data_IF_951825998152
#
_entry.id   IF_951825998152
#
_cell.length_a   1.000
_cell.length_b   1.000
_cell.length_c   1.000
_cell.angle_alpha   90.00
_cell.angle_beta   90.00
_cell.angle_gamma   90.00
#
_symmetry.space_group_name_H-M   'P 1'
#
loop_
_entity.id
_entity.type
_entity.pdbx_description
1 polymer ?
#
# COMPACT_ATOMS: atom_id res chain seq x y z
N UNK A 1 14.61 40.47 -3.86
CA UNK A 1 13.42 39.80 -4.18
C UNK A 1 13.73 38.35 -3.28
N UNK A 2 12.13 38.39 -2.42
CA UNK A 2 12.19 36.95 -1.46
C UNK A 2 11.28 36.00 -2.04
N UNK A 3 12.39 34.56 -2.15
CA UNK A 3 12.34 33.69 -2.89
C UNK A 3 10.63 32.66 -1.85
N UNK A 4 10.74 33.18 -0.49
CA UNK A 4 9.66 32.58 -0.24
C UNK A 4 8.19 32.93 -0.56
N UNK A 5 8.10 34.34 -0.46
CA UNK A 5 7.09 34.76 -1.68
C UNK A 5 6.79 34.29 -2.94
N UNK A 6 7.78 34.11 -4.01
CA UNK A 6 7.79 33.30 -5.05
C UNK A 6 7.32 32.08 -4.55
N UNK A 7 7.93 31.09 -3.80
CA UNK A 7 7.44 29.89 -3.85
C UNK A 7 6.05 29.75 -3.37
N UNK A 8 5.32 30.43 -2.30
CA UNK A 8 3.94 30.46 -1.88
C UNK A 8 2.95 31.24 -2.94
N UNK A 9 3.14 31.94 -3.81
CA UNK A 9 3.05 32.10 -5.27
C UNK A 9 2.42 31.00 -6.71
N UNK A 10 3.72 30.66 -6.69
CA UNK A 10 3.72 29.03 -6.70
C UNK A 10 2.27 28.14 -6.18
N UNK A 11 2.76 27.86 -5.42
CA UNK A 11 1.98 26.73 -4.45
C UNK A 11 0.61 27.24 -4.55
N UNK A 12 -0.13 28.75 -4.66
CA UNK A 12 -1.51 29.04 -4.65
C UNK A 12 -1.83 29.46 -6.30
N UNK A 13 -0.64 29.18 -7.48
CA UNK A 13 -1.70 29.08 -8.33
C UNK A 13 -1.87 27.73 -8.82
N UNK A 14 -0.89 26.75 -8.38
CA UNK A 14 -1.07 25.20 -8.82
C UNK A 14 -2.37 25.04 -8.25
N UNK A 15 -2.50 25.20 -6.87
CA UNK A 15 -3.35 24.48 -5.83
C UNK A 15 -4.87 25.32 -6.56
N UNK A 16 -5.00 26.95 -6.99
CA UNK A 16 -6.01 26.77 -7.69
C UNK A 16 -6.74 26.21 -8.91
N UNK A 17 -5.76 26.15 -9.63
CA UNK A 17 -5.42 25.46 -11.12
C UNK A 17 -6.41 23.67 -10.63
N UNK A 18 -5.45 23.49 -9.51
CA UNK A 18 -6.30 22.08 -9.00
C UNK A 18 -8.34 22.02 -8.68
N UNK A 19 -8.53 23.14 -8.09
CA UNK A 19 -9.75 23.64 -7.70
C UNK A 19 -10.37 23.86 -8.53
N UNK A 20 -10.21 24.37 -10.03
CA UNK A 20 -10.82 24.94 -11.02
C UNK A 20 -11.10 23.47 -12.21
N UNK A 21 -10.09 22.80 -11.74
CA UNK A 21 -9.82 21.50 -12.39
C UNK A 21 -11.34 20.45 -12.03
N UNK A 22 -11.33 20.35 -10.57
CA UNK A 22 -12.61 19.88 -9.74
C UNK A 22 -13.81 20.97 -10.44
N UNK A 23 -14.24 21.74 -10.73
CA UNK A 23 -15.38 22.49 -11.31
C UNK A 23 -15.63 22.10 -12.42
N UNK A 24 -14.64 22.03 -13.70
CA UNK A 24 -15.00 21.20 -14.78
C UNK A 24 -15.40 19.97 -15.17
N UNK A 25 -15.01 18.92 -13.72
CA UNK A 25 -15.58 17.71 -13.90
C UNK A 25 -16.79 17.46 -14.41
N UNK A 26 -17.14 16.36 -15.62
CA UNK A 26 -18.04 16.55 -16.22
C UNK A 26 -18.33 14.85 -16.10
N UNK A 27 -19.29 14.16 -16.83
CA UNK A 27 -19.59 12.63 -16.82
C UNK A 27 -19.04 12.30 -17.99
N UNK A 28 -17.42 13.09 -18.75
CA UNK A 28 -17.09 12.13 -19.09
C UNK A 28 -15.98 11.52 -18.10
N UNK A 29 -15.77 12.12 -17.08
CA UNK A 29 -15.19 11.02 -16.28
C UNK A 29 -15.74 9.92 -15.98
N UNK A 30 -16.74 10.80 -15.80
CA UNK A 30 -17.25 8.38 -15.24
C UNK A 30 -17.43 7.59 -16.20
N UNK A 31 -17.56 7.97 -17.42
CA UNK A 31 -17.04 7.07 -18.96
C UNK A 31 -16.04 6.92 -18.97
N UNK A 32 -14.97 7.73 -18.92
CA UNK A 32 -13.18 7.70 -18.76
C UNK A 32 -13.10 6.24 -17.51
N UNK A 33 -13.60 6.28 -16.33
CA UNK A 33 -13.72 5.38 -15.37
C UNK A 33 -14.44 4.04 -15.86
N UNK A 34 -15.58 4.54 -16.22
CA UNK A 34 -16.19 2.54 -16.72
C UNK A 34 -15.68 2.19 -18.00
N UNK A 35 -15.20 2.87 -18.93
CA UNK A 35 -14.55 2.21 -19.92
C UNK A 35 -13.05 1.84 -19.74
N UNK A 36 -12.53 1.80 -18.70
CA UNK A 36 -11.29 1.52 -17.67
C UNK A 36 -11.68 0.42 -16.93
N UNK A 37 -12.11 0.64 -16.41
CA UNK A 37 -13.55 -0.73 -15.51
C UNK A 37 -13.70 -2.17 -16.15
N UNK A 38 -14.14 -2.03 -17.37
CA UNK A 38 -14.75 -3.04 -18.56
C UNK A 38 -13.44 -3.47 -19.50
N UNK A 39 -12.56 -3.10 -19.19
CA UNK A 39 -11.46 -3.07 -20.46
C UNK A 39 -10.66 -5.02 -19.51
N UNK A 40 -10.36 -5.32 -20.65
CA UNK A 40 -10.40 -6.37 -20.60
C UNK A 40 -8.51 -6.55 -20.41
N UNK A 41 -8.19 -5.90 -21.22
CA UNK A 41 -6.59 -5.78 -21.53
C UNK A 41 -6.21 -4.22 -20.91
N UNK A 42 -5.13 -3.71 -20.97
CA UNK A 42 -4.27 -2.71 -19.91
C UNK A 42 -4.68 -1.24 -20.15
N UNK A 43 -4.35 -0.51 -19.35
CA UNK A 43 -4.14 0.94 -19.80
C UNK A 43 -3.01 1.77 -20.00
N UNK A 44 -2.95 1.60 -20.93
CA UNK A 44 -1.58 2.81 -21.92
C UNK A 44 -1.48 3.48 -21.97
N UNK A 45 -0.52 4.19 -21.44
CA UNK A 45 -0.66 5.91 -21.09
C UNK A 45 0.62 6.29 -21.93
N UNK A 46 0.43 7.42 -22.73
CA UNK A 46 1.21 7.88 -23.37
C UNK A 46 1.10 9.46 -23.76
N UNK A 47 2.21 9.95 -24.00
CA UNK A 47 2.29 11.79 -23.83
C UNK A 47 4.33 12.11 -24.21
N UNK A 48 4.43 13.22 -24.49
CA UNK A 48 5.35 13.99 -25.23
C UNK A 48 6.25 14.94 -24.22
N UNK A 49 7.38 14.57 -23.80
CA UNK A 49 8.04 15.67 -22.81
C UNK A 49 7.73 15.64 -21.51
N UNK A 50 7.25 16.46 -20.95
CA UNK A 50 6.33 16.62 -19.67
C UNK A 50 5.61 16.26 -19.43
N UNK A 51 4.36 16.15 -20.16
CA UNK A 51 3.22 15.32 -20.06
C UNK A 51 4.11 13.72 -20.15
N UNK A 52 4.75 13.24 -20.65
CA UNK A 52 5.21 11.76 -20.95
C UNK A 52 5.48 11.17 -19.49
N UNK A 53 6.88 11.88 -18.97
CA UNK A 53 7.35 12.00 -17.49
C UNK A 53 5.95 11.83 -16.24
N UNK A 54 5.23 12.64 -16.49
CA UNK A 54 3.46 12.39 -16.17
C UNK A 54 2.87 11.60 -16.10
N UNK A 55 2.56 10.94 -17.73
CA UNK A 55 1.94 9.95 -17.92
C UNK A 55 2.68 8.75 -17.44
N UNK A 56 3.69 8.67 -17.26
CA UNK A 56 4.39 7.11 -17.18
C UNK A 56 4.70 7.21 -15.34
N UNK A 57 3.99 8.11 -14.14
CA UNK A 57 3.92 8.29 -13.12
C UNK A 57 2.30 8.07 -12.72
N UNK A 58 1.53 8.35 -13.71
CA UNK A 58 0.11 7.93 -14.06
C UNK A 58 -0.19 6.24 -14.18
N UNK A 59 0.64 5.72 -15.09
CA UNK A 59 0.75 4.49 -15.23
C UNK A 59 1.16 3.56 -14.47
N UNK A 60 2.27 4.08 -13.88
CA UNK A 60 2.71 3.42 -12.50
C UNK A 60 1.95 3.34 -11.23
N UNK A 61 1.22 4.38 -10.97
CA UNK A 61 -0.20 4.61 -10.00
C UNK A 61 -1.01 3.65 -10.43
N UNK A 62 -1.33 3.69 -11.89
CA UNK A 62 -2.34 2.81 -12.03
C UNK A 62 -2.08 1.44 -11.95
N UNK A 63 -0.95 0.86 -12.14
CA UNK A 63 -0.73 -0.54 -11.86
C UNK A 63 -0.26 -0.91 -10.74
N UNK A 64 -0.03 -0.09 -9.79
CA UNK A 64 -0.06 -0.46 -8.19
C UNK A 64 -0.82 -0.30 -7.64
N UNK A 65 -1.77 0.44 -8.19
CA UNK A 65 -3.39 0.38 -7.53
C UNK A 65 -4.02 -0.74 -8.25
N UNK A 66 -3.75 -1.77 -8.35
CA UNK A 66 -4.70 -2.63 -9.26
C UNK A 66 -5.33 -2.38 -10.68
N UNK A 67 -4.78 -1.61 -11.62
CA UNK A 67 -5.54 -1.38 -13.02
C UNK A 67 -3.53 -1.82 -13.37
N UNK A 68 -4.28 -2.75 -14.77
CA UNK A 68 -2.53 -3.21 -15.38
C UNK A 68 -2.31 -2.05 -16.38
N UNK A 69 -1.26 -1.43 -15.99
CA UNK A 69 -0.90 -0.56 -17.09
C UNK A 69 0.40 -0.03 -17.40
N UNK A 70 0.65 0.69 -18.29
CA UNK A 70 2.75 0.98 -18.82
C UNK A 70 2.46 2.34 -19.52
N UNK A 71 3.28 3.06 -19.37
CA UNK A 71 3.75 4.14 -20.60
C UNK A 71 4.62 3.60 -21.54
N UNK A 72 3.75 4.19 -22.71
CA UNK A 72 4.78 4.08 -23.95
C UNK A 72 5.01 5.68 -24.54
N UNK A 73 6.27 5.77 -25.18
CA UNK A 73 6.49 6.82 -25.33
C UNK A 73 6.42 7.35 -27.28
N UNK A 74 5.65 8.64 -27.08
CA UNK A 74 5.48 8.31 -29.24
C UNK A 74 6.03 7.94 -29.84
N UNK A 75 7.11 8.34 -29.84
CA UNK A 75 8.33 8.69 -30.73
C UNK A 75 8.60 7.06 -31.13
N UNK A 76 9.02 6.30 -29.86
CA UNK A 76 8.95 4.55 -29.74
C UNK A 76 8.15 3.97 -30.79
N UNK A 77 7.10 4.25 -30.39
CA UNK A 77 5.30 3.81 -30.48
C UNK A 77 5.36 3.75 -32.37
N UNK A 78 6.28 4.74 -32.97
CA UNK A 78 6.08 4.87 -34.49
C UNK A 78 7.22 4.36 -34.70
N UNK A 79 7.91 3.63 -34.34
CA UNK A 79 8.88 2.92 -34.35
C UNK A 79 8.96 1.07 -34.42
N UNK A 80 7.69 0.65 -34.18
CA UNK A 80 7.51 -0.02 -33.58
C UNK A 80 6.27 -0.84 -32.63
N UNK A 81 6.67 0.20 -31.90
CA UNK A 81 6.10 -0.09 -29.34
C UNK A 81 4.54 -0.64 -30.05
N UNK A 82 4.14 -0.07 -31.07
CA UNK A 82 2.44 0.08 -31.37
C UNK A 82 2.26 -1.52 -31.01
N UNK A 83 3.29 -2.36 -31.46
CA UNK A 83 3.24 -3.95 -31.48
C UNK A 83 2.55 -4.60 -29.92
N UNK A 84 2.77 -3.27 -29.11
CA UNK A 84 2.81 -3.78 -27.72
C UNK A 84 1.27 -3.60 -27.30
N UNK A 85 0.76 -3.18 -27.78
CA UNK A 85 -1.33 -2.84 -27.93
C UNK A 85 -1.90 -3.66 -28.66
N UNK A 86 -2.89 -3.99 -27.69
CA UNK A 86 -4.06 -5.25 -28.38
C UNK A 86 -4.87 -4.62 -28.13
N UNK A 87 -6.40 -4.80 -29.44
CA UNK A 87 -7.56 -4.57 -29.02
C UNK A 87 -8.21 -4.28 -28.06
N UNK A 88 -7.92 -5.17 -27.10
CA UNK A 88 -8.58 -5.23 -25.71
C UNK A 88 -7.94 -4.30 -24.82
N UNK A 89 -7.13 -3.41 -25.13
CA UNK A 89 -6.24 -2.28 -24.22
C UNK A 89 -7.15 -0.87 -24.30
N UNK A 90 -6.75 0.09 -23.75
CA UNK A 90 -7.48 1.35 -23.56
C UNK A 90 -6.90 2.27 -23.43
N UNK A 91 -6.16 2.81 -24.34
CA UNK A 91 -4.85 4.18 -24.81
C UNK A 91 -5.29 6.03 -23.84
N UNK A 92 -4.57 5.94 -23.30
CA UNK A 92 -4.79 7.47 -22.27
C UNK A 92 -3.81 8.21 -22.80
N UNK A 93 -4.13 9.35 -23.84
CA UNK A 93 -2.62 10.49 -24.31
C UNK A 93 -3.39 11.70 -23.71
N UNK A 94 -1.88 12.00 -23.41
CA UNK A 94 -1.91 13.33 -22.53
C UNK A 94 -0.98 14.35 -23.64
N UNK A 95 -1.88 15.62 -23.68
CA UNK A 95 -1.25 16.59 -24.99
C UNK A 95 -2.04 17.91 -23.91
N UNK A 96 -1.12 18.39 -23.47
CA UNK A 96 -1.65 20.14 -23.58
C UNK A 96 -2.31 20.75 -24.50
N UNK A 97 -1.46 20.74 -25.77
CA UNK A 97 -2.44 21.54 -26.65
C UNK A 97 -3.18 21.11 -27.63
N UNK A 98 -3.19 19.65 -27.44
CA UNK A 98 -3.50 18.44 -28.34
C UNK A 98 -3.26 18.30 -29.76
N UNK A 99 -2.13 18.87 -30.27
CA UNK A 99 -1.72 18.71 -31.85
C UNK A 99 -0.42 18.89 -31.41
N UNK A 100 0.01 17.51 -30.27
CA UNK A 100 1.26 17.09 -30.12
C UNK A 100 1.37 15.99 -31.55
N UNK A 101 2.45 16.26 -33.00
CA UNK A 101 2.60 15.48 -34.03
C UNK A 101 3.09 14.25 -33.57
N UNK A 102 3.49 13.96 -32.72
CA UNK A 102 4.07 12.53 -32.57
C UNK A 102 2.83 11.59 -32.06
N UNK A 103 2.02 12.12 -31.15
CA UNK A 103 0.81 11.58 -30.75
C UNK A 103 -0.15 11.32 -31.85
N UNK A 104 -0.49 13.08 -32.74
CA UNK A 104 -1.46 12.52 -33.54
C UNK A 104 -0.82 11.46 -34.90
N UNK A 105 0.46 11.71 -35.07
CA UNK A 105 0.86 10.67 -36.31
C UNK A 105 0.54 8.75 -35.71
N UNK A 106 0.48 8.55 -34.03
CA UNK A 106 0.10 6.92 -33.84
C UNK A 106 -1.64 7.23 -34.24
N UNK A 107 -2.31 8.23 -33.62
CA UNK A 107 -3.72 8.04 -33.56
C UNK A 107 -4.38 7.64 -35.05
N UNK A 108 -4.28 7.18 -35.91
CA UNK A 108 -4.73 6.61 -37.20
C UNK A 108 -4.60 4.48 -37.38
N UNK A 109 -3.67 4.58 -36.59
CA UNK A 109 -2.76 3.12 -35.86
C UNK A 109 -3.87 2.60 -35.18
N UNK A 110 -3.86 3.52 -33.94
CA UNK A 110 -4.76 3.33 -32.89
C UNK A 110 -6.54 3.34 -33.20
N UNK A 111 -7.37 4.09 -34.08
CA UNK A 111 -8.40 3.71 -34.40
C UNK A 111 -8.56 2.50 -35.73
N UNK A 112 -7.61 2.30 -36.54
CA UNK A 112 -7.62 0.66 -37.39
C UNK A 112 -7.79 -0.27 -36.46
N UNK A 113 -6.96 -0.23 -35.09
CA UNK A 113 -7.11 -1.46 -34.33
C UNK A 113 -8.80 -1.56 -33.35
N UNK A 114 -9.18 -0.42 -33.47
CA UNK A 114 -10.19 -0.18 -32.47
C UNK A 114 -10.09 -0.05 -30.98
N UNK A 115 -8.71 0.54 -30.56
CA UNK A 115 -8.34 0.38 -29.61
C UNK A 115 -8.78 1.70 -28.77
N UNK A 116 -9.91 1.57 -27.81
CA UNK A 116 -10.73 3.35 -27.41
C UNK A 116 -9.75 4.34 -27.38
N UNK A 117 -9.82 5.50 -26.98
CA UNK A 117 -9.02 6.29 -26.91
C UNK A 117 -9.37 7.57 -25.94
N UNK A 118 -8.99 7.62 -24.64
CA UNK A 118 -9.20 8.63 -23.66
C UNK A 118 -8.29 9.81 -24.12
N UNK A 119 -8.05 11.34 -24.03
CA UNK A 119 -7.82 12.22 -24.08
C UNK A 119 -7.79 12.98 -22.89
N UNK A 120 -6.70 13.29 -21.95
CA UNK A 120 -6.36 14.41 -21.46
C UNK A 120 -5.69 15.59 -22.23
N UNK A 121 -6.60 16.97 -22.47
CA UNK A 121 -5.75 18.13 -22.80
C UNK A 121 -6.76 19.12 -22.82
N UNK A 122 -5.94 19.88 -22.98
CA UNK A 122 -6.28 21.47 -22.54
C UNK A 122 -6.84 22.23 -22.95
N UNK A 123 -6.97 21.46 -24.12
CA UNK A 123 -7.56 22.66 -25.53
C UNK A 123 -8.97 21.88 -25.97
N UNK A 124 -10.46 22.21 -26.26
CA UNK A 124 -11.11 21.50 -26.50
C UNK A 124 -11.37 20.99 -27.77
N UNK A 125 -11.25 21.79 -28.56
CA UNK A 125 -11.01 22.06 -29.61
C UNK A 125 -10.43 21.79 -30.73
N UNK A 126 -9.15 20.98 -29.95
CA UNK A 126 -7.94 20.53 -30.47
C UNK A 126 -8.04 19.09 -31.71
N UNK A 127 -7.11 18.92 -32.50
CA UNK A 127 -7.38 17.58 -33.30
C UNK A 127 -7.32 16.45 -32.65
N UNK A 128 -6.61 16.22 -31.48
CA UNK A 128 -6.75 14.74 -30.77
C UNK A 128 -7.74 14.94 -30.13
N UNK A 129 -8.46 16.12 -29.25
CA UNK A 129 -9.82 15.76 -28.65
C UNK A 129 -10.75 15.28 -29.77
N UNK A 130 -10.61 15.65 -30.80
CA UNK A 130 -12.45 16.19 -31.97
C UNK A 130 -11.90 14.05 -32.68
N UNK A 131 -10.95 13.44 -32.03
CA UNK A 131 -10.42 12.14 -32.60
C UNK A 131 -10.38 11.17 -31.48
N UNK A 132 -10.92 11.65 -30.36
CA UNK A 132 -10.71 10.87 -28.82
C UNK A 132 -12.16 10.26 -28.87
N UNK A 133 -12.81 9.00 -28.12
CA UNK A 133 -13.80 8.85 -27.63
C UNK A 133 -14.28 9.32 -26.59
N UNK A 134 -13.44 9.69 -25.52
CA UNK A 134 -13.67 10.17 -24.26
C UNK A 134 -12.53 11.36 -23.95
N UNK A 135 -13.07 12.54 -23.46
CA UNK A 135 -12.16 14.12 -23.24
C UNK A 135 -12.13 14.29 -21.90
N UNK A 136 -10.97 14.39 -21.26
CA UNK A 136 -11.28 14.88 -19.87
C UNK A 136 -9.94 16.21 -20.24
N UNK A 137 -10.74 17.23 -19.45
CA UNK A 137 -10.30 18.37 -19.90
C UNK A 137 -9.21 18.90 -17.91
N UNK A 138 -8.20 19.22 -18.73
CA UNK A 138 -6.81 19.45 -17.99
C UNK A 138 -6.96 20.95 -18.38
N UNK A 139 -7.66 21.69 -18.55
CA UNK A 139 -7.36 22.88 -18.73
C UNK A 139 -6.80 23.50 -17.55
N UNK A 140 -5.76 24.67 -17.80
CA UNK A 140 -5.43 25.62 -16.68
C UNK A 140 -5.76 26.97 -16.84
N UNK A 141 -6.09 27.91 -16.16
CA UNK A 141 -6.02 29.33 -16.77
C UNK A 141 -4.67 30.15 -16.80
N UNK A 142 -3.14 29.29 -15.96
CA UNK A 142 -2.11 30.07 -16.54
C UNK A 142 -1.31 29.05 -15.96
N UNK A 143 -0.07 29.17 -16.07
CA UNK A 143 1.41 28.45 -15.80
C UNK A 143 2.03 29.17 -14.60
N UNK A 144 1.91 28.13 -13.87
CA UNK A 144 2.91 28.87 -12.68
C UNK A 144 4.13 29.63 -12.80
N UNK A 145 4.73 29.30 -13.88
CA UNK A 145 6.11 29.41 -14.26
C UNK A 145 6.02 31.00 -14.44
N UNK A 146 6.97 31.88 -13.81
CA UNK A 146 6.52 33.60 -14.05
C UNK A 146 6.28 33.87 -15.29
N UNK A 147 7.20 32.73 -16.49
CA UNK A 147 7.49 33.32 -17.67
C UNK A 147 6.40 32.65 -18.52
N UNK A 148 5.52 32.19 -18.12
CA UNK A 148 3.96 31.29 -18.48
C UNK A 148 4.33 30.43 -19.73
N UNK A 149 5.80 29.63 -19.89
CA UNK A 149 6.30 29.32 -20.77
C UNK A 149 6.46 27.55 -19.99
N UNK A 150 7.03 27.44 -18.71
CA UNK A 150 7.34 25.78 -18.15
C UNK A 150 5.83 25.38 -18.04
N UNK A 151 5.68 24.53 -18.40
CA UNK A 151 4.63 23.63 -17.87
C UNK A 151 4.38 23.16 -15.94
N UNK A 152 3.71 23.79 -15.40
CA UNK A 152 3.76 23.32 -14.03
C UNK A 152 2.31 23.62 -13.41
N UNK A 153 1.51 24.55 -13.16
CA UNK A 153 0.09 24.37 -13.08
C UNK A 153 -0.36 23.21 -14.10
N UNK A 154 -0.37 23.05 -15.54
CA UNK A 154 -0.93 22.04 -16.02
C UNK A 154 -0.38 20.81 -16.30
N UNK A 155 0.91 20.76 -15.74
CA UNK A 155 1.42 19.29 -15.39
C UNK A 155 0.58 18.81 -13.86
N UNK A 156 0.99 19.51 -13.09
CA UNK A 156 -0.06 19.59 -11.58
C UNK A 156 -1.25 19.06 -11.59
N UNK A 157 -2.45 19.56 -12.87
CA UNK A 157 -3.30 19.42 -13.03
C UNK A 157 -3.41 17.76 -13.91
N UNK A 158 -2.67 17.32 -14.55
CA UNK A 158 -2.67 16.34 -15.35
C UNK A 158 -2.14 15.50 -14.30
N UNK A 159 -1.47 15.41 -13.19
CA UNK A 159 -1.40 14.28 -12.40
C UNK A 159 -2.34 13.63 -11.53
N UNK A 160 -2.93 15.19 -11.21
CA UNK A 160 -4.23 14.82 -9.95
C UNK A 160 -5.52 14.32 -10.69
N UNK A 161 -5.66 14.54 -11.98
CA UNK A 161 -6.35 13.77 -13.12
C UNK A 161 -6.24 12.36 -13.35
N UNK A 162 -5.22 12.08 -13.19
CA UNK A 162 -4.50 10.70 -13.11
C UNK A 162 -4.84 9.84 -11.50
N UNK A 163 -4.58 10.75 -11.06
CA UNK A 163 -5.00 9.65 -9.61
C UNK A 163 -6.01 10.16 -9.22
N UNK A 164 -6.70 10.63 -9.41
CA UNK A 164 -8.06 10.69 -9.56
C UNK A 164 -9.16 9.95 -10.13
N UNK A 165 -8.56 9.01 -11.36
CA UNK A 165 -9.24 8.31 -12.26
C UNK A 165 -8.54 6.81 -10.93
N UNK A 166 -7.05 6.74 -11.40
CA UNK A 166 -6.65 5.78 -9.60
C UNK A 166 -7.57 5.65 -8.74
N UNK A 167 -7.89 6.58 -7.58
CA UNK A 167 -8.73 6.62 -6.72
C UNK A 167 -9.90 6.36 -6.70
N UNK A 168 -10.43 6.72 -7.99
CA UNK A 168 -11.94 6.07 -8.46
C UNK A 168 -11.94 4.26 -8.50
N UNK A 169 -11.07 3.75 -9.34
CA UNK A 169 -11.08 2.60 -9.73
C UNK A 169 -10.63 1.79 -8.94
N UNK A 170 -9.65 1.99 -7.75
CA UNK A 170 -9.59 1.52 -6.40
C UNK A 170 -11.15 1.72 -5.71
N UNK A 171 -11.78 2.66 -5.87
CA UNK A 171 -13.06 2.55 -4.77
C UNK A 171 -14.40 1.90 -5.60
N UNK A 172 -13.99 1.46 -6.72
CA UNK A 172 -15.00 0.76 -7.29
C UNK A 172 -14.72 -0.56 -7.47
N UNK A 173 -13.68 -0.88 -7.29
CA UNK A 173 -13.59 -2.52 -7.65
C UNK A 173 -13.02 -2.76 -5.93
N UNK A 174 -13.35 -1.96 -4.82
CA UNK A 174 -13.14 -2.17 -3.62
C UNK A 174 -11.42 -2.79 -2.86
N UNK A 175 -10.67 -2.24 -3.71
CA UNK A 175 -9.64 -2.54 -3.61
C UNK A 175 -8.72 -2.47 -2.23
N UNK A 176 -8.45 -3.18 -1.21
CA UNK A 176 -8.02 -2.94 -0.25
C UNK A 176 -6.58 -3.38 0.05
N UNK A 177 -6.00 -3.04 1.32
CA UNK A 177 -4.76 -3.34 1.75
C UNK A 177 -3.99 -4.35 1.51
N UNK A 178 -4.26 -5.35 1.42
CA UNK A 178 -3.90 -6.84 1.16
C UNK A 178 -3.81 -7.00 -0.58
N UNK A 179 -4.76 -6.13 -1.18
CA UNK A 179 -4.54 -6.20 -2.85
C UNK A 179 -3.37 -5.24 -2.73
N UNK A 180 -2.92 -4.13 -2.17
CA UNK A 180 -1.75 -3.58 -2.25
C UNK A 180 -0.52 -3.48 -2.07
N UNK A 181 -1.03 -4.74 -0.65
CA UNK A 181 0.23 -5.74 -0.48
C UNK A 181 1.28 -6.46 -1.86
N UNK A 182 0.45 -7.32 -2.08
CA UNK A 182 0.37 -7.86 -3.53
C UNK A 182 1.48 -7.21 -4.56
N UNK A 183 0.98 -6.12 -4.90
CA UNK A 183 1.96 -5.15 -5.87
C UNK A 183 3.27 -4.78 -4.97
N UNK A 184 3.38 -4.29 -3.72
CA UNK A 184 4.63 -3.90 -3.33
C UNK A 184 5.34 -5.24 -2.27
N UNK A 185 5.56 -6.02 -2.53
CA UNK A 185 5.93 -7.36 -1.66
C UNK A 185 7.26 -6.60 -0.80
N UNK A 186 8.03 -6.00 -1.36
CA UNK A 186 9.24 -5.24 -0.95
C UNK A 186 9.28 -4.14 -0.24
N UNK A 187 7.92 -3.50 0.39
CA UNK A 187 7.69 -2.40 1.36
C UNK A 187 7.14 -3.10 2.13
N UNK A 188 7.68 -1.77 3.48
CA UNK A 188 6.97 -2.17 4.82
C UNK A 188 5.66 -2.75 4.88
N UNK A 189 4.84 -2.43 4.41
CA UNK A 189 3.31 -2.63 4.44
C UNK A 189 3.09 -3.91 3.70
N UNK A 190 3.71 -4.29 2.68
CA UNK A 190 3.76 -5.56 1.92
C UNK A 190 4.13 -6.74 2.86
N UNK A 191 5.61 -6.47 3.20
CA UNK A 191 5.63 -7.53 4.35
C UNK A 191 5.57 -7.97 5.37
N UNK A 192 4.71 -6.63 6.08
CA UNK A 192 4.24 -7.06 7.14
C UNK A 192 2.57 -7.49 6.82
N UNK A 193 2.04 -7.53 5.75
CA UNK A 193 0.65 -7.94 5.33
C UNK A 193 0.87 -9.56 4.69
N UNK A 194 2.21 -10.22 3.80
CA UNK A 194 2.48 -10.95 3.37
C UNK A 194 2.88 -12.20 4.51
N UNK A 195 3.59 -11.54 4.93
CA UNK A 195 4.24 -12.28 6.52
C UNK A 195 3.66 -12.88 7.41
N UNK A 196 3.76 -14.78 7.68
CA UNK A 196 2.95 -15.12 8.29
C UNK A 196 3.61 -15.04 10.22
N UNK A 197 2.93 -15.39 10.92
CA UNK A 197 3.55 -15.87 12.34
C UNK A 197 4.87 -16.50 12.48
N UNK A 198 4.72 -17.77 11.94
CA UNK A 198 5.62 -19.02 11.98
C UNK A 198 6.73 -18.88 11.01
N UNK A 199 6.73 -17.65 10.30
CA UNK A 199 8.08 -17.31 9.64
C UNK A 199 9.17 -16.35 10.84
N UNK A 200 8.18 -15.52 11.54
CA UNK A 200 8.99 -14.77 12.53
C UNK A 200 8.76 -15.31 14.25
N UNK A 201 8.15 -16.44 14.13
CA UNK A 201 7.98 -17.06 15.31
C UNK A 201 9.48 -17.66 16.23
N UNK A 202 9.63 -17.63 17.25
CA UNK A 202 10.38 -18.79 18.09
C UNK A 202 10.08 -19.86 17.98
N UNK A 203 10.70 -20.78 17.30
CA UNK A 203 10.11 -22.30 17.73
C UNK A 203 10.91 -23.37 18.46
N UNK A 204 12.09 -23.17 18.48
CA UNK A 204 13.32 -24.11 19.46
C UNK A 204 13.54 -23.44 20.47
N UNK A 205 13.64 -24.51 21.67
CA UNK A 205 14.42 -24.01 22.87
C UNK A 205 13.79 -23.04 23.77
N UNK A 206 12.31 -23.28 23.38
CA UNK A 206 11.14 -22.87 23.90
C UNK A 206 11.18 -22.75 25.86
N UNK A 207 11.04 -21.64 26.33
CA UNK A 207 10.83 -21.18 27.82
C UNK A 207 9.87 -22.56 28.25
N UNK A 208 9.94 -23.35 28.28
CA UNK A 208 8.68 -24.42 28.90
C UNK A 208 9.29 -25.53 30.50
N UNK A 209 7.92 -24.91 31.53
CA UNK A 209 7.96 -25.32 32.32
C UNK A 209 6.51 -25.87 32.52
N UNK A 210 6.49 -26.68 33.99
CA UNK A 210 5.43 -27.45 34.49
C UNK A 210 4.96 -26.55 35.75
N UNK A 211 3.30 -26.76 35.95
CA UNK A 211 2.79 -26.05 36.84
C UNK A 211 3.91 -26.39 38.44
N UNK A 212 3.92 -27.50 38.75
CA UNK A 212 5.18 -27.66 39.58
C UNK A 212 6.18 -27.78 40.10
N UNK A 213 7.00 -26.79 38.91
CA UNK A 213 7.83 -26.16 38.54
C UNK A 213 8.35 -25.08 40.16
N UNK A 214 9.77 -25.22 40.42
CA UNK A 214 10.43 -24.56 41.69
C UNK A 214 10.52 -23.23 41.32
N UNK A 215 10.39 -21.88 42.00
CA UNK A 215 10.81 -20.63 41.64
C UNK A 215 12.48 -20.42 41.05
N UNK A 216 12.86 -20.99 41.52
CA UNK A 216 14.76 -21.36 41.03
C UNK A 216 14.77 -21.69 39.35
N UNK A 217 14.44 -22.92 39.32
CA UNK A 217 14.56 -23.18 37.99
C UNK A 217 13.28 -22.74 36.98
N UNK A 218 12.00 -21.54 37.72
CA UNK A 218 11.35 -21.36 36.34
C UNK A 218 11.97 -20.07 36.16
N UNK A 219 12.97 -19.19 37.23
CA UNK A 219 13.98 -18.18 36.65
C UNK A 219 14.97 -18.64 35.69
N UNK A 220 15.78 -19.96 35.90
CA UNK A 220 16.96 -19.98 34.84
C UNK A 220 16.33 -20.42 33.43
N UNK A 221 15.02 -20.78 33.48
CA UNK A 221 14.86 -21.11 32.56
C UNK A 221 13.83 -20.15 31.48
N UNK A 222 13.27 -19.26 32.41
CA UNK A 222 13.00 -18.13 31.37
C UNK A 222 14.75 -17.19 31.19
N UNK A 223 14.93 -17.38 31.59
CA UNK A 223 16.66 -16.15 31.93
C UNK A 223 17.00 -16.93 30.32
N UNK A 224 17.37 -18.51 30.39
CA UNK A 224 17.66 -19.07 29.26
C UNK A 224 17.24 -19.32 27.82
N UNK A 225 15.53 -18.79 28.14
CA UNK A 225 14.50 -18.56 27.21
C UNK A 225 14.78 -17.31 25.89
N UNK A 226 15.61 -16.29 27.13
CA UNK A 226 15.32 -14.85 26.55
C UNK A 226 14.48 -13.91 26.03
N UNK A 227 13.05 -14.75 26.27
CA UNK A 227 11.80 -14.50 25.83
C UNK A 227 11.10 -13.39 26.33
N UNK A 228 11.82 -13.36 28.10
CA UNK A 228 11.23 -12.55 28.82
C UNK A 228 9.57 -13.17 29.58
N UNK A 229 9.21 -14.23 29.34
CA UNK A 229 7.93 -15.40 29.69
C UNK A 229 8.80 -16.61 29.98
N UNK A 230 7.96 -17.38 30.40
CA UNK A 230 7.42 -19.17 30.62
C UNK A 230 6.48 -19.34 30.34
N UNK A 231 6.06 -20.64 29.37
CA UNK A 231 5.33 -21.11 29.16
C UNK A 231 4.87 -22.66 30.10
N UNK A 232 3.53 -22.38 30.41
CA UNK A 232 2.91 -23.54 31.46
C UNK A 232 2.89 -24.53 30.67
N UNK A 233 2.88 -25.77 30.74
CA UNK A 233 2.19 -27.01 30.14
C UNK A 233 2.02 -27.71 30.84
N UNK A 234 0.95 -28.87 31.31
CA UNK A 234 0.88 -29.98 31.96
C UNK A 234 0.06 -30.96 31.04
N UNK A 235 0.52 -32.11 31.03
CA UNK A 235 0.30 -32.94 29.95
C UNK A 235 0.23 -32.58 28.51
N UNK A 236 1.33 -31.88 28.22
CA UNK A 236 1.95 -30.76 26.49
C UNK A 236 0.54 -30.30 26.69
N UNK A 237 -0.51 -29.70 27.24
CA UNK A 237 -1.58 -28.77 27.29
C UNK A 237 -0.63 -27.35 27.99
N UNK A 238 -1.49 -26.38 27.17
CA UNK A 238 -1.03 -24.90 27.31
C UNK A 238 -2.49 -24.59 28.66
N UNK A 239 -2.06 -24.29 30.30
CA UNK A 239 -2.28 -24.16 31.24
C UNK A 239 -1.92 -22.63 31.45
N UNK A 240 -0.79 -22.03 31.39
CA UNK A 240 -0.56 -20.95 31.72
C UNK A 240 0.37 -19.97 31.06
N UNK A 241 1.08 -19.21 31.67
CA UNK A 241 2.05 -18.53 30.78
C UNK A 241 2.83 -17.34 32.58
N UNK A 242 3.83 -17.15 32.22
CA UNK A 242 4.61 -16.41 33.55
C UNK A 242 5.48 -15.41 32.66
N UNK A 243 5.17 -13.68 33.04
CA UNK A 243 5.97 -12.86 32.47
C UNK A 243 6.81 -12.89 33.48
N UNK A 244 8.21 -11.69 33.11
CA UNK A 244 8.90 -10.83 34.14
C UNK A 244 7.80 -9.77 34.88
N UNK A 245 6.64 -9.52 34.39
CA UNK A 245 5.73 -8.69 35.16
C UNK A 245 5.06 -9.86 36.25
N UNK A 246 4.82 -10.81 36.26
CA UNK A 246 4.01 -11.89 36.76
C UNK A 246 4.86 -11.69 38.21
N UNK A 247 6.46 -12.33 37.82
CA UNK A 247 7.64 -12.43 38.94
C UNK A 247 7.53 -11.14 39.82
N UNK A 248 7.51 -10.13 38.94
CA UNK A 248 7.57 -8.89 39.77
C UNK A 248 6.45 -8.19 40.86
N UNK A 249 5.09 -8.77 39.97
CA UNK A 249 3.88 -8.13 41.25
C UNK A 249 4.25 -9.64 42.20
N UNK A 250 4.76 -10.89 42.27
CA UNK A 250 3.95 -11.86 43.29
C UNK A 250 5.43 -11.22 44.26
N UNK A 251 6.71 -10.79 43.95
CA UNK A 251 7.65 -10.80 44.99
C UNK A 251 7.30 -9.40 45.71
N UNK A 252 6.84 -8.64 45.34
CA UNK A 252 5.83 -7.06 45.78
C UNK A 252 4.98 -7.61 46.84
N UNK A 253 3.54 -8.30 46.43
CA UNK A 253 2.31 -8.43 46.90
C UNK A 253 2.66 -9.74 47.92
N UNK A 254 3.48 -10.70 47.83
CA UNK A 254 3.48 -11.69 48.48
C UNK A 254 3.79 -12.04 49.81
N UNK A 255 3.37 -12.24 50.82
CA UNK A 255 3.64 -12.54 52.31
C UNK A 255 4.40 -13.95 52.70
N UNK A 256 4.57 -14.47 51.60
CA UNK A 256 5.29 -15.88 51.21
C UNK A 256 7.38 -15.47 51.30
N UNK A 257 7.85 -16.47 52.35
CA UNK A 257 9.37 -16.47 52.43
C UNK A 257 9.57 -15.86 50.48
N UNK A 258 10.26 -15.55 50.02
CA UNK A 258 11.17 -15.28 49.09
C UNK A 258 11.48 -16.23 48.57
N UNK A 259 10.97 -16.60 47.11
CA UNK A 259 11.29 -17.60 46.51
C UNK A 259 10.52 -19.36 46.74
N UNK A 260 9.68 -19.50 47.54
CA UNK A 260 9.06 -19.97 48.04
C UNK A 260 7.88 -20.04 47.21
N UNK A 261 8.31 -20.05 45.73
CA UNK A 261 6.77 -20.28 45.01
C UNK A 261 6.72 -21.44 44.16
N UNK A 262 5.84 -21.78 43.52
CA UNK A 262 5.63 -22.59 42.51
C UNK A 262 4.80 -21.82 41.18
N UNK A 263 5.31 -22.59 39.82
CA UNK A 263 4.71 -21.99 38.53
C UNK A 263 3.52 -21.58 38.66
N UNK A 264 2.44 -22.83 39.13
CA UNK A 264 0.87 -22.14 38.88
C UNK A 264 0.20 -21.86 39.99
N UNK A 265 1.55 -20.78 41.11
CA UNK A 265 0.96 -19.96 42.14
C UNK A 265 1.05 -18.45 41.41
N UNK A 266 1.73 -18.59 40.71
CA UNK A 266 2.01 -17.37 39.76
C UNK A 266 1.96 -17.01 38.39
N UNK A 267 1.27 -18.25 37.68
CA UNK A 267 0.73 -17.76 36.02
C UNK A 267 -0.19 -17.33 35.74
N UNK A 268 -0.41 -16.22 34.86
CA UNK A 268 -1.75 -16.27 34.69
C UNK A 268 -2.44 -17.14 33.80
N UNK A 269 -3.30 -17.42 33.83
CA UNK A 269 -4.57 -18.46 32.91
C UNK A 269 -5.02 -17.92 32.10
N UNK A 270 -5.33 -18.73 31.00
CA UNK A 270 -5.93 -18.33 29.74
C UNK A 270 -4.90 -17.55 29.09
N UNK A 271 -3.67 -17.47 28.59
CA UNK A 271 -3.12 -16.85 27.63
C UNK A 271 -3.65 -16.49 26.19
N UNK A 272 -2.92 -15.61 25.57
CA UNK A 272 -3.57 -15.47 24.34
C UNK A 272 -2.67 -16.23 23.68
N UNK A 273 -3.69 -16.45 22.39
CA UNK A 273 -2.55 -17.55 21.28
C UNK A 273 -3.10 -16.93 20.16
N UNK A 274 -2.35 -17.45 18.99
CA UNK A 274 -2.28 -17.12 18.02
C UNK A 274 -1.99 -17.91 16.71
N UNK A 275 -2.59 -18.63 15.44
CA UNK A 275 -2.07 -19.62 14.80
C UNK A 275 -1.27 -19.25 14.12
N UNK A 276 -0.20 -20.44 14.01
CA UNK A 276 1.15 -20.32 12.92
C UNK A 276 0.80 -19.74 11.98
N UNK A 277 -0.32 -20.40 10.82
CA UNK A 277 -0.64 -19.45 9.63
C UNK A 277 -1.46 -18.31 9.51
N UNK A 278 -1.37 -18.04 10.61
CA UNK A 278 -2.38 -16.17 10.91
C UNK A 278 -1.12 -15.26 10.18
N UNK A 279 -1.79 -14.32 10.04
CA UNK A 279 -0.93 -13.24 9.30
C UNK A 279 0.03 -12.35 10.40
N UNK A 280 0.84 -11.89 10.34
CA UNK A 280 2.01 -11.43 11.42
C UNK A 280 1.39 -9.62 12.19
N UNK A 281 0.51 -9.09 11.43
CA UNK A 281 -0.16 -8.31 11.37
C UNK A 281 -1.55 -8.44 12.66
N UNK A 282 -2.40 -9.97 12.28
CA UNK A 282 -3.59 -10.49 13.31
C UNK A 282 -2.27 -10.20 14.33
N UNK A 283 -1.37 -11.04 14.48
CA UNK A 283 -0.65 -11.59 15.96
C UNK A 283 -0.58 -9.59 16.59
N UNK A 284 0.16 -8.87 15.98
CA UNK A 284 0.26 -7.09 16.30
C UNK A 284 -1.21 -6.75 16.57
N UNK A 285 -2.13 -6.94 15.97
CA UNK A 285 -3.31 -6.47 16.60
C UNK A 285 -3.57 -6.74 17.93
N UNK A 286 -3.64 -8.21 17.70
CA UNK A 286 -4.25 -9.00 19.23
C UNK A 286 -3.22 -8.53 20.57
N UNK A 287 -1.83 -8.37 20.31
CA UNK A 287 -1.01 -7.36 21.08
C UNK A 287 -1.30 -6.26 21.16
N UNK A 288 -1.36 -5.35 21.00
CA UNK A 288 -1.51 -4.18 21.07
C UNK A 288 -3.07 -4.12 21.32
N UNK A 289 -4.28 -4.46 21.34
CA UNK A 289 -5.18 -4.59 21.84
C UNK A 289 -4.97 -5.09 23.27
N UNK A 290 -4.76 -5.95 23.49
CA UNK A 290 -3.90 -6.59 25.03
C UNK A 290 -2.73 -5.57 25.85
N UNK A 291 -2.41 -4.84 24.89
CA UNK A 291 -1.33 -4.69 25.34
C UNK A 291 0.05 -5.17 26.16
N UNK A 292 -0.13 -6.33 25.75
CA UNK A 292 1.24 -7.63 26.06
C UNK A 292 2.15 -7.45 24.52
N UNK A 293 3.45 -7.97 25.16
CA UNK A 293 4.52 -7.81 23.90
C UNK A 293 4.96 -9.02 23.49
N UNK A 294 4.31 -10.36 23.91
CA UNK A 294 4.71 -11.55 23.56
C UNK A 294 3.44 -12.37 23.48
N UNK A 295 3.54 -13.32 22.47
CA UNK A 295 1.87 -14.06 22.46
C UNK A 295 2.97 -15.57 21.68
N UNK A 296 1.75 -16.25 22.58
CA UNK A 296 2.10 -17.91 22.36
C UNK A 296 1.28 -18.11 20.81
N UNK A 297 2.19 -19.13 20.28
CA UNK A 297 1.50 -19.34 18.96
C UNK A 297 1.29 -20.81 19.18
N UNK A 298 -0.26 -21.00 18.39
CA UNK A 298 -0.04 -22.43 18.87
C UNK A 298 -1.69 -22.90 18.12
N UNK A 299 -2.42 -23.86 18.42
CA UNK A 299 -3.41 -24.61 18.06
C UNK A 299 -4.03 -25.31 19.16
N UNK A 300 -5.20 -25.54 19.53
CA UNK A 300 -5.98 -26.53 20.00
C UNK A 300 -5.12 -26.88 21.50
N UNK A 301 -4.56 -26.09 21.93
CA UNK A 301 -3.69 -26.05 23.25
C UNK A 301 -2.02 -26.55 23.35
N UNK A 302 -2.07 -26.47 21.74
CA UNK A 302 -0.54 -26.81 21.38
C UNK A 302 0.03 -25.78 21.01
N UNK A 303 1.54 -25.98 21.84
CA UNK A 303 2.52 -24.54 21.89
C UNK A 303 3.47 -25.00 20.92
N UNK A 304 3.61 -24.15 19.40
CA UNK A 304 4.55 -24.26 18.40
C UNK A 304 5.75 -23.30 18.41
N UNK A 305 5.37 -22.33 18.90
CA UNK A 305 6.38 -20.93 19.13
C UNK A 305 6.09 -19.56 19.80
N UNK A 306 6.57 -18.71 20.28
CA UNK A 306 6.47 -17.99 20.87
C UNK A 306 6.59 -16.46 19.81
N UNK A 307 6.20 -15.25 19.48
CA UNK A 307 6.10 -14.25 18.87
C UNK A 307 6.43 -13.22 19.32
N UNK A 308 7.07 -12.45 19.40
CA UNK A 308 7.30 -10.58 20.04
C UNK A 308 7.29 -9.95 19.39
N UNK A 309 6.44 -9.01 19.76
CA UNK A 309 6.20 -7.38 18.74
C UNK A 309 7.19 -6.87 17.92
N UNK A 310 8.49 -6.69 18.73
CA UNK A 310 9.50 -6.24 17.59
C UNK A 310 10.32 -6.84 16.99
N UNK A 311 10.07 -8.13 16.54
CA UNK A 311 9.82 -9.18 15.23
C UNK A 311 9.00 -8.78 14.75
N UNK A 312 8.15 -8.41 14.66
CA UNK A 312 6.69 -7.74 13.58
C UNK A 312 7.66 -6.78 13.18
N UNK A 313 7.92 -5.38 14.18
CA UNK A 313 8.52 -4.35 13.92
C UNK A 313 9.51 -4.28 12.95
N UNK A 314 9.98 -5.13 12.66
CA UNK A 314 11.22 -5.50 11.57
C UNK A 314 11.27 -5.57 10.22
N UNK A 315 10.42 -6.20 9.95
CA UNK A 315 9.42 -6.37 9.06
C UNK A 315 8.99 -5.33 7.85
#
# INVERSE_FOLDING_TARGET
>A
MNTLEIAKEVFEKEAQAILDLAKNLDENFNQAVNLMLNTKGRCIVSGMGKSGHIGAKIAATLASTGTPSFFIHPGEALHGDLGMLTPEDVLITISNSGETEEILKIIPAIKKRKIPLIVMCGKKNSTLVKQSDIFLNIAVEKEACPLQLAPMSSTTATLVMGDALAAALMKVRNFKPDDFALFHPGGSLGRKLLTKVKDLMVSSNLPIVHPDTEFNDLVDVMTSGKLGLCVVLENEKLVGIITDGDLRRTLKTSDKPRFDFRAKEIMSTNPKVVDADAMASEAEEIMLKHKIKEIIVGKEERVVGIIQLYAIGRV
#
